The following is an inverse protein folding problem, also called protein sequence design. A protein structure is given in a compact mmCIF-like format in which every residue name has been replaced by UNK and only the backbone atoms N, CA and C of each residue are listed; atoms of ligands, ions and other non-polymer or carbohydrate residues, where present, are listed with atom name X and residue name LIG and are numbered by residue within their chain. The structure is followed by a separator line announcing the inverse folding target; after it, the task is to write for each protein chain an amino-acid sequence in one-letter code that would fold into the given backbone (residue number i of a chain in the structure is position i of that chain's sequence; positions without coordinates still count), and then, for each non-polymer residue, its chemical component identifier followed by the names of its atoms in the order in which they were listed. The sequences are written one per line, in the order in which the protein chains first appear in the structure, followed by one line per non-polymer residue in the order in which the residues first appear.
data_IF_577943274250
#
_entry.id   IF_577943274250
#
_cell.length_a   1.000
_cell.length_b   1.000
_cell.length_c   1.000
_cell.angle_alpha   90.00
_cell.angle_beta   90.00
_cell.angle_gamma   90.00
#
_symmetry.space_group_name_H-M   'P 1'
#
loop_
_entity.id
_entity.type
_entity.pdbx_description
1 polymer ?
#
# COMPACT_ATOMS: atom_id res chain seq x y z
N UNK A 1 18.03 2.69 21.18
CA UNK A 1 18.18 3.81 20.52
C UNK A 1 19.12 4.12 20.13
N UNK A 2 19.15 5.23 19.34
CA UNK A 2 19.98 5.83 18.54
C UNK A 2 19.81 7.35 18.89
N UNK A 3 20.43 7.65 19.53
CA UNK A 3 20.71 9.02 20.67
C UNK A 3 20.26 10.32 19.29
N UNK A 4 19.53 11.16 19.62
CA UNK A 4 19.70 12.77 18.89
C UNK A 4 20.92 13.11 18.34
N UNK A 5 21.30 13.60 17.43
CA UNK A 5 22.26 13.91 16.91
C UNK A 5 23.79 13.07 16.77
N UNK A 6 23.36 11.90 16.78
CA UNK A 6 24.51 10.92 17.17
C UNK A 6 25.59 10.26 16.11
N UNK A 7 25.04 10.90 14.66
CA UNK A 7 25.77 10.74 13.73
C UNK A 7 25.57 12.40 12.63
N UNK A 8 25.70 13.13 13.47
CA UNK A 8 25.61 14.41 13.10
C UNK A 8 26.36 15.04 12.02
N UNK A 9 26.23 15.57 10.97
CA UNK A 9 27.54 15.71 9.56
C UNK A 9 28.86 15.08 9.37
N UNK A 10 28.11 13.50 9.95
CA UNK A 10 29.09 12.55 9.35
C UNK A 10 29.51 12.19 8.17
N UNK A 11 29.67 12.83 7.58
CA UNK A 11 30.10 13.08 5.96
C UNK A 11 30.55 12.24 5.09
N UNK A 12 31.73 11.50 5.67
CA UNK A 12 32.44 9.93 5.55
C UNK A 12 31.26 8.70 5.41
N UNK A 13 29.83 8.59 6.28
CA UNK A 13 28.97 7.66 5.83
C UNK A 13 28.35 7.38 5.02
N UNK A 14 28.33 6.41 4.98
CA UNK A 14 27.59 5.96 3.18
C UNK A 14 26.73 5.27 3.21
N UNK A 15 26.54 4.11 4.39
CA UNK A 15 25.70 3.22 4.62
C UNK A 15 25.45 3.11 6.20
N UNK A 16 24.30 2.56 6.42
CA UNK A 16 23.94 2.43 7.82
C UNK A 16 22.93 1.48 7.86
N UNK A 17 23.03 0.45 8.55
CA UNK A 17 22.45 -0.90 9.23
C UNK A 17 21.84 -0.66 10.25
N UNK A 18 20.26 0.04 10.36
CA UNK A 18 19.82 -0.26 11.49
C UNK A 18 19.34 -1.63 12.15
N UNK A 19 20.22 -2.00 13.62
CA UNK A 19 19.58 -3.71 13.58
C UNK A 19 18.56 -3.47 14.53
N UNK A 20 17.81 -4.58 14.50
CA UNK A 20 16.07 -5.03 14.82
C UNK A 20 15.85 -4.69 16.16
N UNK A 21 17.06 -4.42 17.32
CA UNK A 21 16.58 -3.98 18.39
C UNK A 21 16.61 -2.87 18.45
N UNK A 22 17.13 -1.46 17.68
CA UNK A 22 16.41 -0.13 17.73
C UNK A 22 15.38 0.20 17.45
N UNK A 23 14.73 0.23 18.78
CA UNK A 23 12.86 1.11 18.69
C UNK A 23 13.22 2.67 18.48
N UNK A 24 13.94 3.37 18.31
CA UNK A 24 13.95 4.77 17.70
C UNK A 24 15.20 5.60 17.43
N UNK A 25 15.11 6.39 16.22
CA UNK A 25 16.36 7.27 15.78
C UNK A 25 16.11 8.42 16.14
N UNK A 26 16.92 9.44 16.91
CA UNK A 26 16.28 10.18 17.96
C UNK A 26 16.72 11.81 16.45
N UNK A 27 15.87 12.73 17.57
CA UNK A 27 16.06 14.38 16.79
C UNK A 27 17.82 14.14 16.25
N UNK A 28 17.23 14.84 14.88
CA UNK A 28 18.72 15.22 13.76
C UNK A 28 19.90 13.82 13.70
N UNK A 29 19.65 12.54 14.18
CA UNK A 29 20.60 11.33 14.26
C UNK A 29 21.60 11.51 13.04
N UNK A 30 21.25 11.79 11.90
CA UNK A 30 22.32 11.57 11.14
C UNK A 30 21.95 12.83 9.87
N UNK A 31 21.66 13.86 10.36
CA UNK A 31 21.46 15.10 9.71
C UNK A 31 23.13 15.71 9.42
N UNK A 32 22.33 15.77 7.67
CA UNK A 32 24.03 16.48 7.14
C UNK A 32 24.94 15.37 6.74
N UNK A 33 24.37 14.05 6.83
CA UNK A 33 25.26 12.75 6.08
C UNK A 33 25.26 12.88 4.81
N UNK A 34 25.97 13.64 4.07
CA UNK A 34 25.72 13.78 2.66
C UNK A 34 26.06 12.57 1.61
N UNK A 35 26.64 12.32 2.62
CA UNK A 35 27.54 11.33 1.07
C UNK A 35 26.85 9.42 1.88
N UNK A 36 25.38 10.01 2.41
CA UNK A 36 24.15 8.40 3.18
C UNK A 36 23.94 8.20 1.96
N UNK A 37 24.08 7.08 1.23
CA UNK A 37 23.79 6.46 0.26
C UNK A 37 22.38 5.32 0.34
N UNK A 38 22.88 4.74 1.79
CA UNK A 38 21.70 3.51 1.84
C UNK A 38 21.72 3.28 3.55
N UNK A 39 20.20 3.34 3.60
CA UNK A 39 19.70 2.82 4.98
C UNK A 39 18.76 2.05 5.01
N UNK A 40 19.30 0.78 5.78
CA UNK A 40 18.95 -0.92 5.90
C UNK A 40 18.18 -0.58 6.97
N UNK A 41 16.78 -0.24 7.04
CA UNK A 41 16.51 -1.17 8.35
C UNK A 41 16.36 -2.62 8.18
N UNK A 42 16.51 -3.49 9.36
CA UNK A 42 15.69 -5.15 9.80
C UNK A 42 14.05 -4.81 9.05
N UNK A 43 13.34 -5.77 8.54
CA UNK A 43 11.93 -5.28 7.88
C UNK A 43 11.29 -5.73 9.01
N UNK A 44 12.01 -6.67 10.05
CA UNK A 44 11.44 -7.21 11.13
C UNK A 44 11.69 -6.36 12.72
N UNK A 45 12.06 -4.81 12.42
CA UNK A 45 13.10 -4.64 13.24
C UNK A 45 12.07 -3.95 14.17
N UNK A 46 12.04 -3.47 15.51
CA UNK A 46 11.33 -3.05 16.58
C UNK A 46 11.03 -1.47 16.20
N UNK A 47 11.42 -1.20 15.31
CA UNK A 47 11.83 0.68 14.86
C UNK A 47 10.09 1.14 14.89
N UNK A 48 10.16 2.43 15.76
CA UNK A 48 8.81 2.61 16.04
C UNK A 48 8.85 4.09 15.46
N UNK A 49 9.77 4.73 15.98
CA UNK A 49 9.84 6.54 16.13
C UNK A 49 10.85 6.99 15.06
N UNK A 50 11.14 7.57 14.17
CA UNK A 50 11.84 8.23 13.73
C UNK A 50 11.97 9.93 14.12
N UNK A 51 12.93 10.21 14.48
CA UNK A 51 13.22 11.85 15.09
C UNK A 51 13.25 12.71 14.17
N UNK A 52 12.36 14.30 14.30
CA UNK A 52 11.85 15.04 13.85
C UNK A 52 14.18 15.63 13.18
N UNK A 53 13.74 15.48 11.86
CA UNK A 53 15.45 16.13 11.27
C UNK A 53 15.83 14.89 11.24
N UNK A 54 15.88 13.42 11.21
CA UNK A 54 16.61 12.81 11.60
C UNK A 54 17.39 12.84 10.51
N UNK A 55 17.48 12.31 9.08
CA UNK A 55 18.19 12.46 7.96
C UNK A 55 18.10 13.69 7.05
N UNK A 56 18.14 14.95 7.70
CA UNK A 56 17.77 16.38 6.96
C UNK A 56 19.03 15.84 5.81
N UNK A 57 18.91 16.88 4.91
CA UNK A 57 19.87 16.63 4.03
C UNK A 57 21.19 16.03 3.77
N UNK A 58 21.00 14.65 3.92
CA UNK A 58 20.98 13.55 3.24
C UNK A 58 21.25 13.65 1.63
N UNK A 59 22.08 14.17 1.33
CA UNK A 59 21.95 14.57 -0.37
C UNK A 59 22.37 13.44 -1.07
N UNK A 60 23.18 12.50 -0.72
CA UNK A 60 23.33 11.11 -1.44
C UNK A 60 22.33 10.24 -1.62
N UNK A 61 20.80 10.10 -0.41
CA UNK A 61 19.94 9.66 -0.52
C UNK A 61 19.05 9.46 -1.40
N UNK A 62 19.17 8.41 -2.27
CA UNK A 62 18.07 8.28 -3.54
C UNK A 62 16.39 7.69 -3.27
N UNK A 63 16.30 6.60 -2.54
CA UNK A 63 15.49 5.91 -1.85
C UNK A 63 15.54 5.56 -0.29
N UNK A 64 14.57 5.58 0.09
CA UNK A 64 14.56 4.96 1.16
C UNK A 64 12.73 3.93 1.83
N UNK A 65 13.33 2.69 2.20
CA UNK A 65 12.17 2.12 2.75
C UNK A 65 11.83 2.05 4.22
N UNK A 66 10.53 2.94 4.79
CA UNK A 66 9.65 3.09 5.89
C UNK A 66 9.11 1.26 6.61
N UNK A 67 10.09 0.86 7.41
CA UNK A 67 9.21 -0.49 7.85
C UNK A 67 7.89 -0.22 8.30
N UNK A 68 7.26 -0.98 8.33
CA UNK A 68 5.93 -0.77 8.99
C UNK A 68 5.51 -1.17 10.35
N UNK A 69 6.98 -1.26 11.24
CA UNK A 69 6.91 -1.15 12.59
C UNK A 69 6.81 0.81 13.07
N UNK A 70 7.10 1.22 11.75
CA UNK A 70 7.51 2.72 12.08
C UNK A 70 5.77 3.46 12.10
N UNK A 71 5.26 4.35 13.50
CA UNK A 71 4.12 4.75 13.87
C UNK A 71 4.14 6.07 13.55
N UNK A 72 5.73 6.61 14.12
CA UNK A 72 5.82 8.19 14.12
C UNK A 72 6.91 8.51 12.85
N UNK A 73 6.55 9.28 11.99
CA UNK A 73 7.68 10.48 11.10
C UNK A 73 7.81 11.33 12.04
N UNK A 74 8.90 12.05 12.43
CA UNK A 74 9.17 13.57 12.80
C UNK A 74 9.27 14.28 11.59
N UNK A 75 8.58 16.20 11.66
CA UNK A 75 8.78 16.79 10.68
C UNK A 75 9.67 16.74 9.86
N UNK A 76 9.73 17.34 8.65
CA UNK A 76 11.06 17.01 8.30
C UNK A 76 12.39 16.23 7.94
N UNK A 77 11.74 14.78 8.41
CA UNK A 77 12.88 13.62 8.80
C UNK A 77 13.98 13.68 7.69
N UNK A 78 13.32 13.96 6.27
CA UNK A 78 14.18 13.72 5.12
C UNK A 78 14.48 15.11 4.16
N UNK A 79 14.01 16.13 5.11
CA UNK A 79 14.10 17.53 4.61
C UNK A 79 15.64 17.99 3.42
N UNK A 80 15.00 18.22 2.51
CA UNK A 80 16.46 18.28 1.86
C UNK A 80 17.33 17.37 1.13
N UNK A 81 16.61 16.30 1.11
CA UNK A 81 18.04 15.66 0.44
C UNK A 81 17.23 14.92 -0.94
N UNK A 82 18.28 15.93 -1.73
CA UNK A 82 17.96 16.31 -3.57
C UNK A 82 18.21 15.54 -3.97
N UNK A 83 18.15 14.32 -3.60
CA UNK A 83 18.67 13.12 -4.88
C UNK A 83 17.58 11.85 -4.46
N UNK A 84 16.62 12.75 -3.25
CA UNK A 84 15.49 11.46 -3.08
C UNK A 84 14.29 11.12 -3.88
N UNK A 85 14.13 10.63 -4.99
CA UNK A 85 13.07 10.20 -5.84
C UNK A 85 12.13 9.17 -5.33
N UNK A 86 12.40 8.59 -4.49
CA UNK A 86 11.12 7.31 -4.25
C UNK A 86 11.28 6.93 -2.85
N UNK A 87 9.99 6.38 -2.49
CA UNK A 87 10.02 6.15 -1.29
C UNK A 87 9.08 5.15 -1.21
N UNK A 88 9.75 4.13 -0.81
CA UNK A 88 8.81 2.84 -0.06
C UNK A 88 8.14 2.79 1.26
N UNK A 89 6.98 2.90 1.76
CA UNK A 89 6.52 2.75 2.77
C UNK A 89 5.48 1.29 2.80
N UNK A 90 6.43 0.27 3.60
CA UNK A 90 5.85 -1.06 4.18
C UNK A 90 5.06 -1.08 5.08
N UNK A 91 3.74 -1.33 5.03
CA UNK A 91 3.18 -0.64 6.20
C UNK A 91 1.56 -1.38 6.11
N UNK A 92 0.97 -1.96 7.80
CA UNK A 92 -0.32 -2.11 7.49
C UNK A 92 -1.00 -0.98 7.55
N UNK A 93 -2.30 -0.61 7.03
CA UNK A 93 -3.08 0.47 7.17
C UNK A 93 -3.18 1.40 5.82
N UNK A 94 -2.31 2.03 5.48
CA UNK A 94 -1.95 2.54 4.08
C UNK A 94 -3.42 2.43 3.40
N UNK A 95 -3.21 0.73 2.73
CA UNK A 95 -3.83 0.54 1.90
C UNK A 95 -5.32 -0.17 2.47
N UNK A 96 -5.81 -0.06 3.79
CA UNK A 96 -6.81 -0.81 4.33
C UNK A 96 -8.20 -0.72 3.61
N UNK A 97 -9.27 -1.43 4.58
CA UNK A 97 -10.63 -1.18 4.04
C UNK A 97 -10.66 -0.03 3.37
N UNK A 98 -10.73 1.06 4.63
CA UNK A 98 -10.71 2.75 4.17
C UNK A 98 -10.28 3.08 2.91
N UNK A 99 -9.49 2.44 2.55
CA UNK A 99 -8.99 3.15 0.83
C UNK A 99 -9.56 2.13 0.34
N UNK A 100 -10.50 1.19 0.32
CA UNK A 100 -11.49 0.28 -0.91
C UNK A 100 -12.92 0.78 -0.30
N UNK A 101 -13.21 1.07 0.52
CA UNK A 101 -14.34 1.19 1.33
C UNK A 101 -15.27 2.83 0.62
N UNK A 102 -13.76 3.50 0.68
CA UNK A 102 -13.98 5.47 -0.08
C UNK A 102 -13.78 5.36 -1.51
N UNK A 103 -14.68 4.39 -1.74
CA UNK A 103 -14.95 4.09 -3.68
C UNK A 103 -15.10 3.69 -4.23
N UNK A 104 -14.93 2.20 -3.75
CA UNK A 104 -14.83 1.05 -4.93
C UNK A 104 -15.75 -0.40 -3.87
N UNK A 105 -16.54 -0.07 -2.85
CA UNK A 105 -17.39 -1.19 -2.08
C UNK A 105 -18.57 -0.60 -2.40
N UNK A 106 -19.26 0.65 -2.29
CA UNK A 106 -20.80 1.23 -2.63
C UNK A 106 -21.46 2.07 -3.80
N UNK A 107 -19.93 1.55 -4.72
CA UNK A 107 -20.32 2.17 -5.88
C UNK A 107 -20.93 3.23 -6.55
N UNK A 108 -20.58 3.83 -5.51
CA UNK A 108 -20.57 5.57 -5.00
C UNK A 108 -18.97 6.16 -4.72
N UNK A 109 -18.56 7.18 -5.97
CA UNK A 109 -17.67 8.14 -5.60
C UNK A 109 -16.27 7.51 -5.22
N UNK A 110 -15.02 7.63 -6.05
CA UNK A 110 -13.73 7.95 -6.18
C UNK A 110 -13.31 8.61 -4.83
N UNK A 111 -11.70 7.87 -5.21
CA UNK A 111 -10.97 8.42 -3.51
C UNK A 111 -10.55 9.95 -3.92
N UNK A 112 -11.18 10.88 -3.39
CA UNK A 112 -10.78 12.48 -3.35
C UNK A 112 -9.84 12.67 -3.12
N UNK A 113 -8.83 13.41 -3.57
CA UNK A 113 -7.88 14.28 -3.25
C UNK A 113 -7.66 14.74 -1.72
N UNK A 114 -8.45 14.83 -1.23
CA UNK A 114 -8.33 15.88 -0.06
C UNK A 114 -8.52 13.92 1.10
N UNK A 115 -8.97 13.14 0.77
CA UNK A 115 -8.59 11.96 1.32
C UNK A 115 -7.06 11.09 1.28
N UNK A 116 -6.46 11.37 0.12
CA UNK A 116 -5.69 10.84 -0.14
C UNK A 116 -4.53 12.19 0.61
N UNK A 117 -4.49 12.97 0.47
CA UNK A 117 -3.85 14.52 1.56
C UNK A 117 -3.83 14.01 2.47
N UNK A 118 -5.01 13.91 3.43
CA UNK A 118 -4.84 12.94 4.85
C UNK A 118 -4.11 12.06 4.94
N UNK A 119 -4.14 10.88 3.98
CA UNK A 119 -3.29 9.40 4.10
C UNK A 119 -1.73 10.03 4.42
N UNK A 120 -1.64 10.74 3.29
CA UNK A 120 -0.16 10.89 2.94
C UNK A 120 0.17 12.19 3.70
N UNK A 121 -0.58 13.19 3.98
CA UNK A 121 -0.11 14.30 4.65
C UNK A 121 0.93 14.68 5.53
N UNK A 122 0.97 13.75 6.55
CA UNK A 122 1.93 13.44 7.35
C UNK A 122 3.01 13.14 7.17
N UNK A 123 3.13 12.04 5.99
CA UNK A 123 4.38 11.48 5.56
C UNK A 123 4.94 12.77 4.33
N UNK A 124 4.22 13.41 3.72
CA UNK A 124 5.19 14.62 3.03
C UNK A 124 5.54 15.67 3.91
N UNK A 125 5.10 15.66 4.87
CA UNK A 125 5.79 16.80 5.62
C UNK A 125 7.10 16.21 5.84
N UNK A 126 7.50 14.99 6.13
CA UNK A 126 8.67 14.60 6.16
C UNK A 126 9.75 14.73 5.46
N UNK A 127 9.32 14.78 3.67
CA UNK A 127 9.98 14.66 2.97
C UNK A 127 9.75 16.16 2.07
N UNK A 128 9.99 17.61 2.40
CA UNK A 128 9.72 18.62 2.18
C UNK A 128 11.15 18.82 1.73
N UNK A 129 10.84 19.74 0.18
CA UNK A 129 11.73 19.85 -0.83
C UNK A 129 12.80 18.50 -1.38
N UNK A 130 12.05 17.49 -1.13
CA UNK A 130 13.23 16.11 -1.36
C UNK A 130 11.91 15.89 -3.29
N UNK A 131 12.72 15.60 -4.20
CA UNK A 131 12.43 15.66 -5.70
C UNK A 131 11.35 14.16 -5.89
N UNK A 132 10.63 14.10 -5.06
CA UNK A 132 10.11 12.87 -5.11
C UNK A 132 9.15 12.76 -6.32
N UNK A 133 9.18 12.00 -7.40
CA UNK A 133 8.32 11.40 -8.41
C UNK A 133 7.67 10.36 -7.94
N UNK A 134 7.70 9.45 -6.99
CA UNK A 134 6.93 8.67 -6.69
C UNK A 134 7.11 7.90 -5.11
N UNK A 135 5.84 7.71 -4.72
CA UNK A 135 5.53 7.04 -3.31
C UNK A 135 5.12 5.54 -3.74
N UNK A 136 5.55 4.73 -2.93
CA UNK A 136 5.63 2.81 -3.43
C UNK A 136 4.71 2.78 -1.98
N UNK A 137 3.67 1.96 -2.31
CA UNK A 137 3.21 1.32 -0.59
C UNK A 137 3.17 -0.47 -1.27
N UNK A 138 4.02 -0.85 -0.67
CA UNK A 138 3.76 -2.08 -0.42
C UNK A 138 2.54 -3.05 0.01
N UNK A 139 1.98 -3.71 -1.08
CA UNK A 139 0.69 -4.23 -0.74
C UNK A 139 0.88 -5.01 0.39
N UNK A 140 0.20 -5.48 1.40
CA UNK A 140 -0.06 -6.26 2.37
C UNK A 140 0.17 -7.67 2.94
N UNK A 141 1.28 -7.73 3.78
CA UNK A 141 1.31 -8.91 3.93
C UNK A 141 0.74 -10.09 3.79
N UNK A 142 -0.78 -9.75 4.13
CA UNK A 142 -2.08 -11.10 3.79
C UNK A 142 -2.09 -11.70 2.08
N UNK A 143 -1.75 -10.33 1.53
CA UNK A 143 -1.67 -10.39 -0.17
C UNK A 143 -0.98 -10.99 -0.36
N UNK A 144 0.51 -11.23 -0.41
CA UNK A 144 1.36 -12.00 -0.45
C UNK A 144 1.45 -12.87 0.14
N UNK A 145 1.08 -13.77 0.87
CA UNK A 145 0.55 -15.00 1.96
C UNK A 145 -0.38 -15.52 0.99
N UNK A 146 -1.42 -14.54 0.78
CA UNK A 146 -2.25 -15.40 -0.39
C UNK A 146 -1.87 -15.58 -1.81
N UNK A 147 -1.19 -14.98 -2.26
CA UNK A 147 -0.04 -15.20 -3.80
C UNK A 147 0.68 -16.95 -3.22
N UNK A 148 1.34 -16.48 -2.16
CA UNK A 148 2.27 -17.86 -1.70
C UNK A 148 1.16 -19.27 -1.34
N UNK A 149 0.10 -18.98 -1.39
CA UNK A 149 -0.77 -19.85 -1.13
C UNK A 149 -1.18 -20.64 -2.19
N UNK A 150 -1.84 -19.75 -3.19
CA UNK A 150 -2.22 -20.31 -4.95
C UNK A 150 -1.06 -21.07 -5.37
N UNK A 151 -1.53 -22.26 -6.19
CA UNK A 151 -0.73 -22.91 -7.40
C UNK A 151 0.20 -22.18 -8.21
N UNK A 152 1.25 -22.76 -8.81
CA UNK A 152 2.20 -22.08 -9.43
C UNK A 152 1.42 -21.47 -10.66
N UNK A 153 0.59 -22.02 -11.25
CA UNK A 153 0.19 -21.87 -12.55
C UNK A 153 -0.87 -20.44 -12.28
N UNK A 154 -1.57 -20.46 -11.14
CA UNK A 154 -2.45 -19.50 -10.79
C UNK A 154 -1.67 -18.14 -10.32
N UNK A 155 -0.59 -18.43 -9.99
CA UNK A 155 0.43 -17.42 -9.39
C UNK A 155 1.17 -16.60 -10.56
N UNK A 156 1.69 -17.66 -11.36
CA UNK A 156 2.01 -16.83 -12.96
C UNK A 156 0.56 -16.22 -13.59
N UNK A 157 -0.33 -16.78 -13.48
CA UNK A 157 -1.38 -16.15 -14.42
C UNK A 157 -1.71 -14.35 -13.92
N UNK A 158 -1.16 -14.54 -12.58
CA UNK A 158 -1.99 -13.19 -11.81
C UNK A 158 -0.42 -12.06 -12.42
N UNK A 159 0.99 -12.70 -12.01
CA UNK A 159 1.56 -12.18 -12.06
C UNK A 159 1.80 -11.41 -13.89
N UNK A 160 1.50 -12.49 -14.89
CA UNK A 160 1.67 -11.78 -15.93
C UNK A 160 0.51 -10.80 -16.20
N UNK A 161 -0.46 -10.56 -15.31
CA UNK A 161 -1.11 -9.68 -15.87
C UNK A 161 -1.04 -7.99 -14.57
N UNK A 162 0.16 -8.05 -13.67
CA UNK A 162 0.35 -7.33 -13.13
C UNK A 162 0.89 -6.44 -13.59
N UNK A 163 1.99 -6.57 -15.11
CA UNK A 163 2.24 -5.30 -15.69
C UNK A 163 1.53 -4.65 -16.36
N UNK A 164 0.24 -5.31 -16.92
CA UNK A 164 -0.64 -4.38 -17.84
C UNK A 164 -1.64 -3.47 -16.75
N UNK A 165 -1.23 -3.56 -15.57
CA UNK A 165 -2.27 -2.67 -14.19
C UNK A 165 -1.67 -1.58 -14.50
N UNK A 166 -2.07 -0.30 -14.12
CA UNK A 166 -1.88 0.82 -13.94
C UNK A 166 -1.21 1.37 -12.32
N UNK A 167 0.16 1.35 -12.28
CA UNK A 167 0.77 1.98 -11.21
C UNK A 167 0.42 0.71 -10.32
N UNK A 168 0.76 0.04 -10.65
CA UNK A 168 1.30 -1.43 -9.95
C UNK A 168 2.91 -1.86 -10.42
N UNK A 169 3.52 -1.83 -9.33
CA UNK A 169 5.09 -2.53 -9.37
C UNK A 169 5.29 -3.78 -8.76
N UNK A 170 5.71 -4.95 -9.74
CA UNK A 170 5.98 -6.09 -9.04
C UNK A 170 7.76 -6.37 -8.73
N UNK A 171 8.18 -6.03 -7.49
CA UNK A 171 9.66 -6.70 -7.47
C UNK A 171 9.93 -7.32 -7.32
N UNK A 172 11.18 -7.99 -7.55
CA UNK A 172 11.86 -9.14 -7.98
C UNK A 172 11.92 -10.43 -6.64
N UNK A 173 11.28 -10.14 -5.50
CA UNK A 173 10.94 -10.82 -4.22
C UNK A 173 9.80 -11.15 -4.10
N UNK A 174 8.94 -10.57 -5.43
CA UNK A 174 7.39 -11.33 -5.22
C UNK A 174 6.70 -10.32 -4.01
N UNK A 175 7.60 -8.88 -4.27
CA UNK A 175 6.35 -8.17 -3.39
C UNK A 175 5.87 -7.39 -4.59
N UNK A 176 4.64 -6.76 -4.16
CA UNK A 176 3.47 -5.79 -5.28
C UNK A 176 3.70 -4.72 -4.31
N UNK A 177 3.60 -3.43 -5.20
CA UNK A 177 3.78 -2.12 -4.79
C UNK A 177 2.79 -1.90 -5.44
N UNK A 178 2.19 -0.83 -4.77
CA UNK A 178 1.17 0.68 -5.24
C UNK A 178 1.82 1.82 -5.30
N UNK A 179 2.34 2.27 -6.64
CA UNK A 179 2.73 3.40 -7.10
C UNK A 179 2.23 4.98 -7.26
N UNK A 180 2.31 5.82 -6.11
CA UNK A 180 1.23 6.92 -6.27
C UNK A 180 2.11 7.86 -7.30
N UNK A 181 1.93 8.42 -7.71
CA UNK A 181 2.63 9.71 -8.66
C UNK A 181 2.58 10.53 -7.83
N UNK A 182 3.78 11.29 -7.25
CA UNK A 182 4.01 13.00 -6.43
C UNK A 182 3.79 13.51 -7.66
N UNK A 183 3.06 15.05 -7.26
CA UNK A 183 3.09 16.40 -8.35
C UNK A 183 3.66 17.79 -7.09
N UNK A 184 4.18 18.60 -7.79
CA UNK A 184 4.28 19.63 -6.48
C UNK A 184 3.63 20.93 -7.02
N UNK A 185 3.19 21.59 -6.43
CA UNK A 185 2.32 22.67 -6.50
C UNK A 185 3.29 23.69 -6.51
N UNK A 186 2.82 25.09 -7.52
CA UNK A 186 3.77 26.30 -7.68
C UNK A 186 3.81 26.68 -5.97
N UNK A 187 3.91 26.61 -5.10
CA UNK A 187 4.13 26.86 -4.37
C UNK A 187 4.70 26.05 -3.27
N UNK A 188 4.93 24.98 -3.90
CA UNK A 188 6.31 23.86 -3.15
C UNK A 188 5.78 23.02 -2.56
N UNK A 189 4.12 23.11 -2.20
CA UNK A 189 3.46 22.02 -1.74
C UNK A 189 3.40 20.51 -2.33
N UNK A 190 3.79 18.96 -2.16
CA UNK A 190 3.41 17.80 -2.62
C UNK A 190 2.22 17.26 -2.06
N UNK A 191 1.79 17.44 -3.53
CA UNK A 191 0.68 16.62 -3.33
C UNK A 191 0.79 14.98 -4.14
N UNK A 192 -0.30 14.17 -3.58
CA UNK A 192 -0.31 12.81 -4.21
C UNK A 192 -1.54 12.87 -5.05
N UNK A 193 -1.12 11.84 -6.14
CA UNK A 193 -2.60 12.18 -6.86
C UNK A 193 -2.74 11.24 -7.50
N UNK A 194 -4.17 10.64 -7.20
CA UNK A 194 -4.63 9.24 -8.05
C UNK A 194 -5.17 9.37 -8.90
N UNK A 195 -4.87 9.85 -10.32
CA UNK A 195 -4.92 10.45 -11.61
C UNK A 195 -6.71 9.28 -11.92
N UNK A 196 -7.42 9.67 -11.51
CA UNK A 196 -8.92 9.11 -11.86
C UNK A 196 -9.23 7.47 -11.43
N UNK A 197 -8.40 7.48 -9.88
CA UNK A 197 -8.23 6.00 -9.17
C UNK A 197 -7.94 5.00 -9.84
N UNK A 198 -7.01 5.12 -10.95
CA UNK A 198 -6.40 4.22 -11.42
C UNK A 198 -5.47 3.38 -10.59
N UNK A 199 -5.05 3.64 -9.32
CA UNK A 199 -4.43 2.60 -9.09
C UNK A 199 -5.22 2.07 -7.80
N UNK A 200 -6.57 2.53 -7.25
CA UNK A 200 -7.55 1.67 -6.22
C UNK A 200 -7.87 0.53 -7.52
N UNK A 201 -8.42 0.92 -9.16
CA UNK A 201 -8.77 0.05 -9.42
C UNK A 201 -7.96 -1.15 -10.18
N UNK A 202 -6.95 -0.88 -10.14
CA UNK A 202 -5.95 -1.69 -10.40
C UNK A 202 -5.95 -3.52 -9.37
N UNK A 203 -5.65 -2.04 -8.32
CA UNK A 203 -5.64 -3.28 -6.87
C UNK A 203 -7.02 -3.67 -6.52
N UNK A 204 -8.31 -3.01 -7.16
CA UNK A 204 -9.56 -4.18 -6.70
C UNK A 204 -9.47 -5.00 -8.22
N UNK A 205 -8.36 -5.23 -9.01
CA UNK A 205 -8.58 -5.75 -10.18
C UNK A 205 -7.66 -6.74 -9.65
N UNK A 206 -6.40 -6.76 -9.23
CA UNK A 206 -5.78 -7.54 -8.26
C UNK A 206 -6.48 -8.50 -7.24
N UNK A 207 -6.95 -7.84 -6.33
CA UNK A 207 -7.83 -8.27 -5.69
C UNK A 207 -9.04 -9.41 -6.34
N UNK A 208 -9.54 -9.16 -7.17
CA UNK A 208 -10.91 -9.80 -7.43
C UNK A 208 -9.86 -11.03 -7.90
N UNK A 209 -9.10 -10.81 -9.04
CA UNK A 209 -8.60 -12.14 -9.95
C UNK A 209 -7.87 -12.73 -8.97
N UNK A 210 -7.40 -12.81 -7.56
CA UNK A 210 -6.53 -13.26 -6.44
C UNK A 210 -7.87 -14.37 -5.81
N UNK A 211 -8.89 -13.46 -5.59
CA UNK A 211 -9.72 -14.14 -4.73
C UNK A 211 -10.99 -15.23 -6.20
N UNK A 212 -10.59 -14.76 -7.59
CA UNK A 212 -11.37 -15.60 -8.01
C UNK A 212 -10.37 -17.25 -8.47
N UNK A 213 -9.11 -17.07 -8.18
CA UNK A 213 -8.37 -18.61 -7.93
C UNK A 213 -8.30 -18.97 -6.86
N UNK A 214 -8.54 -18.04 -6.14
CA UNK A 214 -9.20 -19.02 -4.97
C UNK A 214 -9.87 -19.33 -4.69
N UNK A 215 -11.19 -19.15 -4.77
CA UNK A 215 -12.54 -19.49 -5.06
C UNK A 215 -12.75 -20.54 -6.18
N UNK A 216 -11.84 -20.81 -7.02
CA UNK A 216 -11.90 -21.97 -8.05
C UNK A 216 -11.43 -23.01 -7.38
N UNK A 217 -10.68 -23.03 -6.55
CA UNK A 217 -9.86 -23.86 -5.67
C UNK A 217 -11.08 -25.07 -4.85
N UNK A 218 -11.87 -23.70 -4.52
CA UNK A 218 -12.32 -24.26 -3.55
C UNK A 218 -13.64 -24.53 -3.79
N UNK A 219 -14.71 -25.57 -3.09
CA UNK A 219 -15.88 -26.02 -3.28
C UNK A 219 -17.34 -25.14 -2.95
N UNK A 220 -16.71 -24.06 -2.96
CA UNK A 220 -17.86 -22.48 -2.49
C UNK A 220 -18.22 -21.83 -3.92
N UNK A 221 -17.60 -22.13 -5.30
CA UNK A 221 -18.09 -21.76 -6.56
C UNK A 221 -19.03 -22.83 -6.75
N UNK A 222 -19.07 -24.25 -6.44
CA UNK A 222 -20.01 -25.26 -6.92
C UNK A 222 -20.99 -25.06 -5.72
N UNK A 223 -20.94 -24.74 -4.55
CA UNK A 223 -22.03 -24.08 -3.48
C UNK A 223 -22.73 -22.77 -4.23
N UNK A 224 -22.00 -21.76 -4.20
CA UNK A 224 -22.37 -20.43 -5.03
C UNK A 224 -23.47 -20.68 -6.52
N UNK A 225 -22.65 -21.58 -7.32
CA UNK A 225 -23.19 -22.06 -8.25
C UNK A 225 -24.76 -22.56 -7.94
N UNK A 226 -25.22 -23.67 -7.30
CA UNK A 226 -26.09 -24.15 -6.46
C UNK A 226 -26.73 -23.17 -5.66
N UNK A 227 -26.56 -22.25 -5.19
CA UNK A 227 -27.02 -21.35 -4.75
C UNK A 227 -28.36 -20.42 -5.51
N UNK A 228 -27.34 -19.87 -6.80
CA UNK A 228 -28.01 -19.23 -7.85
C UNK A 228 -28.68 -19.89 -8.54
N UNK A 229 -28.58 -21.27 -8.84
CA UNK A 229 -29.79 -21.86 -9.54
C UNK A 229 -30.91 -22.22 -8.35
N UNK A 230 -31.09 -22.37 -6.95
CA UNK A 230 -31.77 -22.42 -6.28
C UNK A 230 -33.36 -20.43 -6.13
N UNK A 231 -32.03 -19.64 -6.61
CA UNK A 231 -32.78 -18.64 -6.87
C UNK A 231 -33.34 -18.35 -8.16
N UNK A 232 -33.04 -19.07 -9.03
CA UNK A 232 -33.24 -18.36 -10.37
C UNK A 232 -34.53 -19.71 -10.76
N UNK A 233 -34.37 -20.82 -9.67
CA UNK A 233 -35.84 -21.58 -9.82
C UNK A 233 -36.64 -21.22 -9.10
N UNK A 234 -36.79 -20.09 -7.99
CA UNK A 234 -37.89 -19.44 -6.84
C UNK A 234 -38.04 -18.24 -7.78
N UNK A 235 -37.69 -17.57 -8.66
CA UNK A 235 -38.12 -16.49 -9.50
C UNK A 235 -39.16 -16.97 -10.59
N UNK A 236 -40.15 -16.89 -10.64
CA UNK A 236 -41.13 -16.91 -11.77
C UNK A 236 -40.51 -16.81 -13.19
N UNK A 237 -41.01 -18.01 -13.73
CA UNK A 237 -40.39 -18.02 -15.41
C UNK A 237 -40.60 -16.72 -16.28
N UNK A 238 -39.25 -16.45 -16.12
CA UNK A 238 -39.05 -14.92 -16.94
C UNK A 238 -38.93 -15.38 -18.65
N UNK A 239 -39.19 -14.71 -19.87
CA UNK A 239 -38.94 -15.29 -20.66
C UNK A 239 -37.27 -14.66 -21.12
N UNK A 240 -37.03 -15.54 -22.05
CA UNK A 240 -35.60 -15.26 -21.97
C UNK A 240 -35.00 -14.17 -22.74
N UNK A 241 -35.91 -13.33 -23.52
CA UNK A 241 -34.72 -12.33 -23.47
C UNK A 241 -34.98 -10.93 -22.57
N UNK A 242 -35.36 -11.51 -21.19
CA UNK A 242 -34.62 -11.21 -20.03
C UNK A 242 -33.67 -11.17 -19.10
N UNK A 243 -33.09 -12.55 -19.27
CA UNK A 243 -31.78 -12.96 -19.22
C UNK A 243 -30.54 -12.10 -18.80
N UNK A 244 -30.51 -11.35 -19.54
CA UNK A 244 -28.81 -10.45 -19.75
C UNK A 244 -29.41 -9.55 -18.08
N UNK A 245 -30.53 -9.15 -17.54
CA UNK A 245 -31.03 -8.42 -16.41
C UNK A 245 -30.30 -9.26 -15.31
N UNK A 246 -30.51 -10.43 -15.28
CA UNK A 246 -30.05 -11.65 -13.95
C UNK A 246 -28.19 -11.82 -13.95
N UNK A 247 -27.65 -10.29 -14.21
CA UNK A 247 -26.11 -10.74 -13.98
C UNK A 247 -26.19 -9.30 -12.76
N UNK A 248 -27.02 -10.52 -11.66
CA UNK A 248 -26.99 -9.41 -10.63
C UNK A 248 -25.31 -9.81 -9.97
N UNK A 249 -25.06 -8.31 -9.90
CA UNK A 249 -23.72 -8.23 -9.21
C UNK A 249 -23.76 -8.33 -7.63
N UNK A 250 -22.59 -8.95 -7.12
CA UNK A 250 -22.17 -9.49 -6.10
C UNK A 250 -23.14 -8.68 -5.35
N UNK A 251 -24.30 -8.54 -4.26
CA UNK A 251 -24.39 -7.60 -3.05
C UNK A 251 -23.18 -7.41 -2.37
N UNK A 252 -22.70 -5.90 -1.92
CA UNK A 252 -21.44 -5.96 -0.93
C UNK A 252 -21.20 -6.72 0.12
N UNK A 253 -22.02 -6.85 0.80
CA UNK A 253 -21.71 -7.99 1.92
C UNK A 253 -21.25 -8.68 1.64
N UNK A 254 -22.03 -9.77 0.60
CA UNK A 254 -21.01 -10.94 -0.22
C UNK A 254 -19.95 -10.63 -0.57
N UNK A 255 -19.53 -9.74 -1.31
CA UNK A 255 -18.21 -9.27 -1.31
C UNK A 255 -17.22 -9.34 -0.22
N UNK A 256 -17.92 -8.57 0.40
CA UNK A 256 -16.81 -8.82 1.69
C UNK A 256 -16.49 -10.04 2.34
N UNK A 257 -17.94 -10.75 2.31
CA UNK A 257 -17.90 -12.17 2.75
C UNK A 257 -16.64 -13.08 2.14
N UNK A 258 -16.86 -12.44 1.22
CA UNK A 258 -15.59 -13.63 0.07
C UNK A 258 -14.19 -12.73 0.20
N UNK A 259 -13.97 -12.25 0.76
CA UNK A 259 -12.83 -10.99 0.92
C UNK A 259 -12.41 -11.61 2.35
N UNK A 260 -13.34 -11.65 3.32
CA UNK A 260 -12.68 -12.26 4.43
C UNK A 260 -12.54 -13.69 4.61
N UNK A 261 -13.63 -14.65 3.74
CA UNK A 261 -13.02 -15.87 4.05
C UNK A 261 -11.76 -16.42 2.56
N UNK A 262 -11.31 -15.22 1.85
CA UNK A 262 -9.84 -15.18 1.50
C UNK A 262 -8.78 -14.92 2.15
N UNK A 263 -9.17 -14.50 3.88
CA UNK A 263 -8.15 -14.17 4.47
C UNK A 263 -7.99 -12.67 4.18
N UNK A 264 -8.53 -11.94 3.74
CA UNK A 264 -8.30 -10.69 3.50
C UNK A 264 -9.17 -9.65 4.67
N UNK A 265 -9.20 -10.58 5.78
CA UNK A 265 -10.24 -9.96 6.77
C UNK A 265 -9.16 -8.74 7.55
N UNK A 266 -7.74 -9.43 8.04
CA UNK A 266 -6.63 -7.57 8.59
C UNK A 266 -6.62 -7.21 7.20
N UNK A 267 -6.81 -6.91 6.36
CA UNK A 267 -6.32 -6.38 5.47
C UNK A 267 -7.97 -5.41 5.53
N UNK A 268 -9.15 -5.81 6.07
CA UNK A 268 -10.29 -5.13 6.26
C UNK A 268 -10.52 -4.49 7.45
N UNK A 269 -9.71 -4.28 8.34
CA UNK A 269 -9.52 -3.74 9.45
C UNK A 269 -9.29 -2.07 9.07
N UNK A 270 -9.94 -1.33 9.86
CA UNK A 270 -9.54 0.15 9.56
C UNK A 270 -8.39 0.42 10.71
N UNK A 271 -7.27 1.00 10.20
CA UNK A 271 -6.50 1.77 10.38
C UNK A 271 -6.08 2.44 12.12
N UNK A 272 -6.83 2.76 12.77
CA UNK A 272 -7.01 3.68 13.72
C UNK A 272 -9.12 3.62 14.58
N UNK A 273 -8.58 2.22 15.13
CA UNK A 273 -9.59 2.89 16.37
C UNK A 273 -9.07 3.49 16.79
N UNK A 274 -9.33 5.11 17.06
CA UNK A 274 -9.52 6.13 17.74
C UNK A 274 -9.88 6.17 19.25
N UNK A 275 -9.24 6.51 19.81
CA UNK A 275 -9.68 7.51 21.23
C UNK A 275 -8.98 8.68 20.99
#
# INVERSE_FOLDING_TARGET
VIGGNAFLKCTALQQVSIPPSVTELGRQSFMGCSNLTNVQVAHEGALQVIGEYAFRTCTALKQVSIPPSVTRLGGGTFMGCSNLTEVTLLGKGYLSKGFLDRGLLSGEAALNNTRINHLFGPVLRAFRSCPLTSIKISISRELSQCMARLPEECRRSVEERIPGMHHLDLARDGNIFACFPVIRSPLGEMDVIDTNDQTAASLHRLLRLISFHELKESSILTELAMWKSRIDEAATPVPPEKRSEYRVSIPDPAKCLIMEYCGFTDFLEPPFEGD
#
